data_IF_658739710693
#
_entry.id   IF_658739710693
#
_cell.length_a   1.000
_cell.length_b   1.000
_cell.length_c   1.000
_cell.angle_alpha   90.00
_cell.angle_beta   90.00
_cell.angle_gamma   90.00
#
_symmetry.space_group_name_H-M   'P 1'
#
loop_
_entity.id
_entity.type
_entity.pdbx_description
1 polymer ?
#
# COMPACT_ATOMS: atom_id res chain seq x y z
N UNK A 1 27.43 6.65 29.77
CA UNK A 1 26.66 5.99 29.21
C UNK A 1 27.46 4.93 27.95
N UNK A 2 27.44 3.16 28.16
CA UNK A 2 28.09 2.77 27.70
C UNK A 2 27.16 2.80 25.71
N UNK A 3 27.82 3.11 24.83
CA UNK A 3 27.61 3.49 23.33
C UNK A 3 27.20 2.52 22.98
N UNK A 4 25.97 1.82 22.79
CA UNK A 4 25.39 0.63 22.05
C UNK A 4 26.00 1.10 21.14
N UNK A 5 26.27 -0.48 20.36
CA UNK A 5 26.38 -0.57 18.85
C UNK A 5 25.37 0.87 17.81
N UNK A 6 25.93 1.83 17.49
CA UNK A 6 24.75 1.55 16.35
C UNK A 6 24.53 1.26 15.07
N UNK A 7 23.91 0.87 14.70
CA UNK A 7 23.02 -0.06 13.55
C UNK A 7 21.95 0.60 12.95
N UNK A 8 22.49 0.90 11.45
CA UNK A 8 21.23 1.05 10.33
C UNK A 8 20.87 0.17 9.65
N UNK A 9 19.69 0.04 9.05
CA UNK A 9 18.96 -0.60 8.22
C UNK A 9 18.18 0.18 7.09
N UNK A 10 18.48 -0.50 5.69
CA UNK A 10 18.16 0.18 4.58
C UNK A 10 17.07 -0.88 3.91
N UNK A 11 15.85 -0.61 3.76
CA UNK A 11 14.86 -1.34 3.16
C UNK A 11 14.91 -0.72 1.88
N UNK A 12 15.01 -1.84 1.03
CA UNK A 12 14.69 -1.54 -0.13
C UNK A 12 13.95 -2.22 -1.22
N UNK A 13 12.71 -2.19 -1.69
CA UNK A 13 11.38 -2.71 -2.41
C UNK A 13 12.17 -3.43 -3.60
N UNK A 14 12.24 -4.82 -4.00
CA UNK A 14 12.50 -5.60 -5.02
C UNK A 14 12.61 -4.49 -6.33
N UNK A 15 11.64 -4.37 -6.70
CA UNK A 15 11.81 -3.21 -8.08
C UNK A 15 11.69 -1.82 -7.70
N UNK A 16 12.30 -0.94 -7.10
CA UNK A 16 12.66 0.35 -6.52
C UNK A 16 13.76 0.74 -7.57
N UNK A 17 14.34 0.26 -8.79
CA UNK A 17 15.30 0.92 -9.67
C UNK A 17 15.66 -0.53 -10.14
N UNK A 18 16.10 -0.82 -11.41
CA UNK A 18 16.54 -1.72 -12.40
C UNK A 18 18.16 -1.82 -12.21
N UNK A 19 18.69 -0.59 -12.06
CA UNK A 19 20.06 -0.84 -12.33
C UNK A 19 20.44 -0.55 -10.36
N UNK A 20 20.35 0.23 -9.48
CA UNK A 20 20.07 0.24 -8.15
C UNK A 20 20.18 -1.21 -7.56
N UNK A 21 20.51 -2.17 -7.60
CA UNK A 21 20.65 -3.48 -7.33
C UNK A 21 20.42 -3.42 -5.64
N UNK A 22 20.20 -4.50 -5.14
CA UNK A 22 20.56 -4.53 -3.46
C UNK A 22 22.42 -5.18 -3.13
N UNK A 23 22.75 -5.85 -4.42
CA UNK A 23 23.94 -5.83 -4.09
C UNK A 23 24.65 -4.61 -4.88
N UNK A 24 24.52 -3.82 -6.09
CA UNK A 24 24.95 -3.22 -6.11
C UNK A 24 25.40 -1.77 -4.74
N UNK A 25 23.83 -1.44 -3.78
CA UNK A 25 23.98 -0.39 -3.05
C UNK A 25 24.84 -1.27 -1.94
N UNK A 26 24.62 -2.51 -2.09
CA UNK A 26 25.58 -3.02 -0.55
C UNK A 26 27.33 -2.57 -1.12
N UNK A 27 27.97 -2.57 -2.16
CA UNK A 27 28.90 -2.68 -2.40
C UNK A 27 29.19 -1.29 -2.96
N UNK A 28 28.60 -0.40 -2.76
CA UNK A 28 29.14 1.24 -2.75
C UNK A 28 29.24 1.78 -1.49
N UNK A 29 28.04 1.36 -0.47
CA UNK A 29 28.21 1.52 0.82
C UNK A 29 29.56 1.01 1.39
N UNK A 30 29.53 -0.12 1.30
CA UNK A 30 31.05 -0.93 1.76
C UNK A 30 32.04 -0.24 1.02
N UNK A 31 32.27 0.32 0.02
CA UNK A 31 33.64 1.09 -0.67
C UNK A 31 33.51 2.55 -0.07
N UNK A 32 32.49 2.84 -0.09
CA UNK A 32 32.65 4.43 0.44
C UNK A 32 32.01 4.59 2.18
N UNK A 33 32.11 3.50 2.46
CA UNK A 33 32.32 3.30 4.27
C UNK A 33 33.84 3.32 4.27
N UNK A 34 34.82 3.31 3.64
CA UNK A 34 36.15 3.43 3.73
C UNK A 34 36.97 2.34 5.31
N UNK A 35 35.69 1.39 5.71
CA UNK A 35 35.96 0.27 6.63
C UNK A 35 35.37 0.87 7.93
N UNK A 36 34.85 1.92 7.49
CA UNK A 36 34.35 2.72 9.29
C UNK A 36 32.94 2.17 9.87
N UNK A 37 32.06 0.90 8.81
CA UNK A 37 31.08 -0.16 8.89
C UNK A 37 31.42 -0.66 8.34
N UNK A 38 30.87 -2.28 8.58
CA UNK A 38 30.12 -3.25 7.50
C UNK A 38 28.81 -3.53 7.43
N UNK A 39 28.87 -3.36 5.71
CA UNK A 39 27.23 -3.55 5.23
C UNK A 39 27.28 -5.27 4.84
N UNK A 40 25.31 -5.70 4.99
CA UNK A 40 25.15 -6.75 5.02
C UNK A 40 23.74 -7.19 4.16
N UNK A 41 23.43 -7.78 3.28
CA UNK A 41 22.50 -7.66 2.74
C UNK A 41 21.70 -8.84 3.67
N UNK A 42 20.05 -8.76 3.73
CA UNK A 42 19.47 -9.92 3.95
C UNK A 42 18.12 -9.64 2.91
N UNK A 43 18.03 -10.74 2.20
CA UNK A 43 16.67 -10.73 1.06
C UNK A 43 16.09 -11.62 1.46
N UNK A 44 14.64 -11.12 2.85
CA UNK A 44 13.82 -12.40 3.06
C UNK A 44 13.34 -13.13 2.41
N UNK A 45 13.13 -12.80 1.07
CA UNK A 45 12.27 -13.69 -0.30
C UNK A 45 10.91 -13.98 -0.19
N UNK A 46 10.44 -15.63 -0.03
CA UNK A 46 9.32 -15.87 0.20
C UNK A 46 8.94 -16.03 1.78
N UNK A 47 9.61 -15.95 2.45
CA UNK A 47 9.66 -15.37 3.78
C UNK A 47 8.55 -14.25 4.10
N UNK A 48 8.43 -13.47 3.49
CA UNK A 48 7.49 -12.64 3.69
C UNK A 48 5.92 -12.72 3.36
N UNK A 49 5.63 -14.13 2.67
CA UNK A 49 4.27 -14.40 2.28
C UNK A 49 3.91 -14.86 4.40
N UNK A 50 4.93 -14.81 4.84
CA UNK A 50 4.55 -15.53 6.39
C UNK A 50 4.75 -16.87 6.19
N UNK A 51 4.15 -17.63 7.85
CA UNK A 51 3.83 -18.94 7.71
C UNK A 51 2.26 -18.77 8.23
N UNK A 52 1.95 -19.46 9.32
CA UNK A 52 0.76 -19.47 9.93
C UNK A 52 0.29 -17.58 10.04
N UNK A 53 -1.13 -17.54 9.30
CA UNK A 53 -1.89 -16.17 8.88
C UNK A 53 -1.86 -15.62 11.04
N UNK A 54 -1.70 -14.58 10.87
CA UNK A 54 -1.97 -13.33 12.35
C UNK A 54 -3.46 -13.42 12.45
N UNK A 55 -3.94 -13.52 14.07
CA UNK A 55 -4.92 -13.54 14.65
C UNK A 55 -5.60 -12.42 13.82
N UNK A 56 -5.00 -11.43 13.55
CA UNK A 56 -5.97 -10.23 12.71
C UNK A 56 -6.30 -10.73 10.96
N UNK A 57 -5.27 -11.50 10.54
CA UNK A 57 -5.89 -11.48 9.16
C UNK A 57 -7.36 -12.96 8.89
N UNK A 58 -6.79 -14.05 10.37
CA UNK A 58 -7.79 -15.20 10.02
C UNK A 58 -9.56 -14.04 10.75
N UNK A 59 -9.42 -13.50 11.74
CA UNK A 59 -10.59 -12.40 11.65
C UNK A 59 -11.24 -11.83 10.90
N UNK A 60 -10.09 -11.04 10.04
CA UNK A 60 -10.52 -9.93 8.75
C UNK A 60 -11.14 -11.29 7.89
N UNK A 61 -10.12 -11.72 7.45
CA UNK A 61 -10.71 -12.93 6.56
C UNK A 61 -12.33 -13.72 6.52
N UNK A 62 -12.27 -13.96 7.48
CA UNK A 62 -13.68 -14.76 8.14
C UNK A 62 -14.86 -13.68 8.27
N UNK A 63 -14.96 -12.14 8.23
CA UNK A 63 -15.33 -11.08 8.06
C UNK A 63 -15.74 -10.84 7.02
N UNK A 64 -14.42 -10.66 6.11
CA UNK A 64 -14.55 -10.62 4.46
C UNK A 64 -15.54 -11.78 3.89
N UNK A 65 -15.05 -12.77 4.33
CA UNK A 65 -16.18 -14.02 4.01
C UNK A 65 -17.70 -14.32 3.97
N UNK A 66 -18.12 -13.76 4.82
CA UNK A 66 -19.12 -13.65 5.80
C UNK A 66 -19.97 -12.65 5.03
N UNK A 67 -19.27 -11.41 4.73
CA UNK A 67 -19.82 -9.84 3.94
C UNK A 67 -20.10 -10.46 2.67
N UNK A 68 -18.83 -11.40 1.77
CA UNK A 68 -19.48 -11.73 0.40
C UNK A 68 -20.19 -12.77 0.24
N UNK A 69 -20.18 -13.80 1.04
CA UNK A 69 -21.99 -14.22 1.29
C UNK A 69 -23.08 -13.62 1.21
N UNK A 70 -23.14 -12.56 2.02
CA UNK A 70 -24.12 -11.72 2.35
C UNK A 70 -24.61 -11.39 0.96
N UNK A 71 -23.42 -10.54 0.80
CA UNK A 71 -23.79 -10.19 -1.10
C UNK A 71 -24.15 -10.64 -2.00
N UNK A 72 -23.43 -11.76 -1.97
CA UNK A 72 -23.89 -12.78 -3.31
C UNK A 72 -25.37 -13.14 -3.23
N UNK A 73 -25.84 -13.77 -1.68
CA UNK A 73 -26.96 -14.07 -1.72
C UNK A 73 -27.96 -12.71 -1.94
N UNK A 74 -28.08 -11.61 -1.52
CA UNK A 74 -28.62 -10.65 -2.12
C UNK A 74 -28.74 -10.59 -3.01
N UNK A 75 -27.82 -10.45 -4.47
CA UNK A 75 -27.33 -10.26 -5.45
C UNK A 75 -28.41 -10.88 -6.33
N UNK A 76 -28.14 -12.38 -6.24
CA UNK A 76 -28.90 -13.65 -6.90
C UNK A 76 -30.42 -13.67 -6.13
N UNK A 77 -30.97 -12.74 -5.57
CA UNK A 77 -32.59 -12.57 -4.81
C UNK A 77 -32.89 -11.62 -5.90
N UNK A 78 -31.56 -10.82 -6.45
CA UNK A 78 -32.31 -9.24 -6.86
C UNK A 78 -32.35 -10.09 -8.67
N UNK A 79 -31.40 -10.80 -8.92
CA UNK A 79 -30.87 -11.13 -10.14
C UNK A 79 -31.30 -12.34 -10.83
N UNK A 80 -31.81 -13.05 -9.74
CA UNK A 80 -32.52 -14.14 -10.58
C UNK A 80 -33.69 -14.23 -10.22
N UNK A 81 -34.68 -14.36 -11.23
CA UNK A 81 -36.22 -14.69 -11.55
C UNK A 81 -36.10 -16.12 -11.33
N UNK A 82 -36.65 -16.94 -10.43
CA UNK A 82 -36.93 -18.31 -10.40
C UNK A 82 -38.10 -18.92 -11.32
N UNK A 83 -39.18 -17.81 -11.78
CA UNK A 83 -40.22 -18.24 -12.43
C UNK A 83 -40.09 -17.80 -13.71
N UNK A 84 -39.66 -16.84 -13.99
CA UNK A 84 -39.00 -16.52 -15.64
C UNK A 84 -38.07 -16.93 -16.12
N UNK A 85 -36.95 -17.88 -15.30
CA UNK A 85 -35.44 -18.43 -15.35
C UNK A 85 -34.98 -17.21 -16.10
N UNK A 86 -34.97 -15.75 -16.01
CA UNK A 86 -34.37 -14.52 -16.73
C UNK A 86 -33.58 -14.16 -15.79
N UNK A 87 -31.63 -14.05 -16.14
CA UNK A 87 -31.01 -13.51 -15.52
C UNK A 87 -31.01 -12.00 -15.86
N UNK A 88 -31.01 -11.26 -14.75
CA UNK A 88 -31.15 -9.74 -15.47
C UNK A 88 -29.88 -8.78 -14.73
N UNK A 89 -28.99 -9.89 -14.21
CA UNK A 89 -27.46 -8.98 -13.76
C UNK A 89 -26.70 -8.27 -14.84
N UNK A 90 -27.52 -6.92 -15.05
CA UNK A 90 -26.75 -6.44 -15.97
C UNK A 90 -25.97 -4.86 -15.61
N UNK A 91 -26.34 -4.48 -14.07
CA UNK A 91 -25.48 -3.59 -13.48
C UNK A 91 -24.20 -3.56 -13.05
N UNK A 92 -23.74 -2.74 -13.19
CA UNK A 92 -22.54 -2.25 -12.45
C UNK A 92 -21.92 -2.76 -10.88
N UNK A 93 -23.05 -3.53 -10.40
CA UNK A 93 -22.75 -4.10 -9.04
C UNK A 93 -22.85 -5.27 -9.28
N UNK A 94 -23.07 -5.81 -10.01
CA UNK A 94 -23.21 -7.25 -10.62
C UNK A 94 -21.88 -8.13 -10.48
N UNK A 95 -20.40 -7.26 -11.01
CA UNK A 95 -19.23 -7.19 -10.55
C UNK A 95 -18.23 -6.08 -9.83
N UNK A 96 -18.29 -6.55 -8.56
CA UNK A 96 -17.91 -5.63 -7.49
C UNK A 96 -16.47 -6.40 -6.81
N UNK A 97 -15.36 -5.38 -6.49
CA UNK A 97 -14.85 -6.13 -5.67
C UNK A 97 -14.70 -5.91 -4.37
N UNK A 98 -14.15 -6.70 -3.13
CA UNK A 98 -15.12 -6.15 -1.88
C UNK A 98 -13.73 -5.92 -1.26
N UNK A 99 -13.37 -4.92 -0.93
CA UNK A 99 -12.29 -4.07 -0.39
C UNK A 99 -12.04 -2.96 1.33
N UNK A 100 -11.50 -2.81 1.79
CA UNK A 100 -11.44 -1.31 2.50
C UNK A 100 -11.14 -0.16 1.78
N UNK A 101 -12.44 0.52 2.63
CA UNK A 101 -12.35 2.06 2.19
C UNK A 101 -12.07 3.14 3.68
N UNK A 102 -10.90 3.18 4.23
CA UNK A 102 -10.92 3.53 5.12
C UNK A 102 -11.19 2.31 6.49
N UNK A 103 -12.23 2.90 7.49
CA UNK A 103 -12.65 1.99 8.36
C UNK A 103 -13.93 0.89 7.91
N UNK A 104 -14.72 1.31 6.54
CA UNK A 104 -15.73 0.36 5.96
C UNK A 104 -15.17 -0.48 5.23
N UNK A 105 -16.03 -1.32 4.93
CA UNK A 105 -15.94 -2.23 4.25
C UNK A 105 -17.00 -2.08 3.05
N UNK A 106 -16.50 -2.16 1.60
CA UNK A 106 -17.04 -1.41 0.62
C UNK A 106 -17.25 -2.70 -0.74
N UNK A 107 -18.34 -2.74 -1.16
CA UNK A 107 -18.03 -3.50 -2.65
C UNK A 107 -17.91 -2.50 -3.61
N UNK A 108 -17.08 -2.29 -4.39
CA UNK A 108 -16.54 -1.61 -5.72
C UNK A 108 -16.72 -1.84 -6.48
N UNK A 109 -17.51 -1.52 -7.95
CA UNK A 109 -17.82 -2.53 -8.86
C UNK A 109 -16.51 -2.00 -9.94
N UNK A 110 -16.11 -3.60 -10.60
CA UNK A 110 -15.44 -3.41 -10.76
C UNK A 110 -14.71 -2.15 -12.56
N UNK A 111 -15.24 -1.27 -12.44
CA UNK A 111 -15.64 -0.66 -13.59
C UNK A 111 -14.57 0.53 -13.42
N UNK A 112 -15.41 1.12 -12.01
CA UNK A 112 -14.67 2.26 -11.61
C UNK A 112 -13.69 1.77 -11.01
N UNK A 113 -13.13 0.96 -10.23
CA UNK A 113 -11.43 0.89 -10.28
C UNK A 113 -10.68 0.34 -11.01
N UNK A 114 -11.44 -0.12 -12.45
CA UNK A 114 -10.19 0.03 -13.69
C UNK A 114 -9.59 1.98 -13.80
N UNK A 115 -10.80 2.93 -13.62
CA UNK A 115 -10.39 3.77 -13.53
C UNK A 115 -9.08 4.58 -12.65
N UNK A 116 -9.23 3.72 -11.34
CA UNK A 116 -8.42 4.02 -10.29
C UNK A 116 -7.45 3.32 -10.37
N UNK A 117 -6.83 2.52 -11.60
CA UNK A 117 -6.23 1.29 -11.19
C UNK A 117 -4.55 1.36 -12.41
N UNK A 118 -3.67 1.29 -12.03
CA UNK A 118 -2.03 1.24 -13.23
C UNK A 118 -2.08 -0.24 -13.36
N UNK A 119 -2.48 -0.51 -14.31
CA UNK A 119 -2.50 -1.86 -15.16
C UNK A 119 -1.45 -2.26 -15.39
N UNK A 120 -0.32 -1.41 -16.53
CA UNK A 120 0.86 -1.32 -16.35
C UNK A 120 2.36 -2.41 -15.19
N UNK A 121 1.63 -1.33 -13.84
CA UNK A 121 2.62 -1.47 -12.80
C UNK A 121 2.14 -2.13 -11.70
N UNK A 122 0.51 -2.40 -11.78
CA UNK A 122 -0.03 -3.14 -10.83
C UNK A 122 -0.16 -2.34 -9.85
N UNK A 123 -0.55 -1.03 -9.93
CA UNK A 123 -0.77 -0.41 -8.40
C UNK A 123 -1.68 1.16 -8.67
N UNK A 124 -2.52 1.50 -7.61
CA UNK A 124 -3.09 1.61 -8.01
C UNK A 124 -2.77 3.49 -7.91
N UNK A 125 -3.64 4.34 -8.30
CA UNK A 125 -3.16 5.86 -9.13
C UNK A 125 -2.31 6.17 -7.79
N UNK A 126 -3.74 6.84 -7.23
CA UNK A 126 -2.91 7.22 -5.25
C UNK A 126 -2.75 6.13 -4.66
N UNK A 127 -1.47 6.84 -3.97
CA UNK A 127 -0.58 5.50 -3.18
C UNK A 127 -0.66 6.99 -1.83
N UNK A 128 -1.89 6.66 -1.08
CA UNK A 128 -2.28 7.18 0.25
C UNK A 128 -0.91 7.14 1.31
N UNK A 129 -0.26 6.32 1.38
CA UNK A 129 0.99 6.33 2.37
C UNK A 129 2.24 6.96 2.06
N UNK A 130 2.60 6.97 0.77
CA UNK A 130 3.54 8.08 0.51
C UNK A 130 3.13 9.70 0.79
N UNK A 131 2.28 9.73 1.56
CA UNK A 131 1.84 11.41 2.24
C UNK A 131 2.68 11.01 3.67
N UNK A 132 2.69 9.62 4.08
CA UNK A 132 3.80 9.35 5.13
C UNK A 132 4.84 9.82 5.31
N UNK A 133 5.68 9.31 4.42
CA UNK A 133 7.60 9.87 4.10
C UNK A 133 7.46 11.46 4.87
N UNK A 134 7.03 11.49 5.24
CA UNK A 134 7.86 13.32 5.97
C UNK A 134 7.88 12.46 7.26
N UNK A 135 6.59 12.10 7.51
CA UNK A 135 6.63 11.55 9.46
C UNK A 135 8.23 10.84 9.14
N UNK A 136 8.02 9.66 8.41
CA UNK A 136 9.71 8.71 8.14
C UNK A 136 10.87 9.44 8.43
N UNK A 137 10.88 10.49 7.91
CA UNK A 137 11.71 11.19 7.86
C UNK A 137 12.57 11.74 9.28
N UNK A 138 11.39 12.31 9.57
CA UNK A 138 11.33 13.28 10.83
C UNK A 138 12.07 11.88 11.92
N UNK A 139 11.53 10.56 12.01
CA UNK A 139 11.59 9.74 13.00
C UNK A 139 12.60 9.29 12.27
N UNK A 140 12.93 9.41 11.02
CA UNK A 140 14.65 8.58 10.91
C UNK A 140 15.77 9.95 11.52
N UNK A 141 15.39 10.95 12.09
CA UNK A 141 16.45 11.91 11.97
C UNK A 141 18.02 12.23 11.11
N UNK A 142 16.68 12.15 10.09
CA UNK A 142 17.09 12.44 8.37
C UNK A 142 17.50 14.26 8.31
N UNK A 143 18.67 14.30 8.74
CA UNK A 143 19.07 16.16 9.14
C UNK A 143 19.47 16.82 7.30
N UNK A 144 18.76 15.99 5.98
CA UNK A 144 19.10 16.60 4.85
C UNK A 144 17.95 17.57 5.18
N UNK A 145 17.92 18.90 5.14
CA UNK A 145 16.95 20.15 4.55
C UNK A 145 15.66 19.70 4.09
N UNK A 146 15.35 20.11 5.49
CA UNK A 146 13.54 20.35 5.27
C UNK A 146 13.08 20.97 4.37
N UNK A 147 13.06 20.90 2.90
CA UNK A 147 11.94 21.28 1.90
C UNK A 147 10.71 20.53 2.10
N UNK A 148 9.74 22.04 2.73
CA UNK A 148 8.52 21.49 3.28
C UNK A 148 8.08 21.47 1.98
N UNK A 149 7.87 20.14 1.45
CA UNK A 149 6.71 19.54 -0.15
C UNK A 149 5.59 19.91 0.68
N UNK A 150 5.09 20.52 2.06
CA UNK A 150 3.93 20.16 2.38
C UNK A 150 3.62 21.31 2.85
N UNK A 151 2.89 22.38 1.74
CA UNK A 151 2.03 23.68 2.17
C UNK A 151 2.61 24.65 1.10
N UNK A 152 2.22 24.78 0.03
CA UNK A 152 1.81 25.95 -0.69
C UNK A 152 -0.24 26.44 -0.76
N UNK A 153 -0.29 26.63 0.67
CA UNK A 153 -1.47 27.33 0.95
C UNK A 153 -1.08 28.65 0.15
N UNK A 154 -1.65 29.03 -0.59
CA UNK A 154 -1.43 30.20 -1.30
C UNK A 154 -2.30 31.54 -0.42
N UNK A 155 -1.44 32.32 0.22
CA UNK A 155 -1.94 33.52 1.26
C UNK A 155 -2.52 34.33 0.29
N UNK A 156 -3.62 34.59 0.80
CA UNK A 156 -4.89 35.15 0.49
C UNK A 156 -4.94 36.48 1.10
N UNK A 157 -4.03 37.06 -0.45
CA UNK A 157 -3.67 38.49 -0.17
C UNK A 157 -4.81 39.14 0.15
N UNK A 158 -4.75 39.92 1.30
CA UNK A 158 -6.00 40.67 1.94
C UNK A 158 -6.23 41.92 0.74
N UNK A 159 -7.48 42.15 0.57
CA UNK A 159 -7.82 43.26 -0.15
C UNK A 159 -7.40 44.53 1.04
N UNK A 160 -6.64 45.24 0.42
CA UNK A 160 -5.93 46.75 1.52
C UNK A 160 -6.02 47.75 0.44
N UNK A 161 -7.53 47.78 -0.29
CA UNK A 161 -7.52 49.54 -0.34
C UNK A 161 -9.21 49.51 -1.59
#
# INVERSE_FOLDING_TARGET
>A
MQQGVQRYLIVRCENANRHYTTTFVQQLFAEEGKGEFSTRINVLGHAQQGGNPTPFDRNMGTKLAARALEYLITQAKEYVDPDAGTLKATGCDSATLLGLRGRRVVFTPVEDLSKETDFEHRLPLDQWWLKLRPLLRILAQHNSTYYTEAMSVPEVAGEMD
#
